data_IF_844160905497
#
_entry.id   IF_844160905497
#
_cell.length_a   1.000
_cell.length_b   1.000
_cell.length_c   1.000
_cell.angle_alpha   90.00
_cell.angle_beta   90.00
_cell.angle_gamma   90.00
#
_symmetry.space_group_name_H-M   'P 1'
#
loop_
_entity.id
_entity.type
_entity.pdbx_description
1 polymer ?
#
# COMPACT_ATOMS: atom_id res chain seq x y z
N UNK A 1 79.44 14.71 15.15
CA UNK A 1 78.68 14.05 15.04
C UNK A 1 78.74 13.30 13.17
N UNK A 2 79.07 12.32 13.09
CA UNK A 2 79.26 11.55 12.23
C UNK A 2 78.15 11.39 10.90
N UNK A 3 78.54 11.95 9.14
CA UNK A 3 77.71 11.49 8.13
C UNK A 3 77.67 10.47 8.36
N UNK A 4 76.64 10.42 7.31
CA UNK A 4 76.01 9.13 6.15
C UNK A 4 74.25 8.92 6.02
N UNK A 5 73.65 9.73 4.91
CA UNK A 5 74.33 9.00 3.47
C UNK A 5 72.67 8.07 3.48
N UNK A 6 71.78 8.11 2.28
CA UNK A 6 71.27 7.30 1.66
C UNK A 6 70.57 6.17 1.73
N UNK A 7 69.11 6.33 1.41
CA UNK A 7 68.42 5.02 0.54
C UNK A 7 67.06 5.10 0.83
N UNK A 8 66.32 5.81 -0.14
CA UNK A 8 65.75 5.30 -1.33
C UNK A 8 64.96 4.06 -1.00
N UNK A 9 63.60 4.13 -0.83
CA UNK A 9 62.76 2.63 -1.63
C UNK A 9 60.99 3.74 -2.05
N UNK A 10 61.06 4.31 -3.17
CA UNK A 10 60.96 3.40 -4.40
C UNK A 10 59.47 2.38 -4.05
N UNK A 11 58.85 3.07 -4.85
CA UNK A 11 57.75 2.21 -5.75
C UNK A 11 56.45 1.79 -5.43
N UNK A 12 55.50 2.18 -6.08
CA UNK A 12 54.06 1.08 -6.37
C UNK A 12 53.20 1.35 -5.79
N UNK A 13 52.36 2.71 -5.53
CA UNK A 13 51.46 2.57 -5.97
C UNK A 13 50.42 2.27 -7.18
N UNK A 14 48.99 1.90 -6.82
CA UNK A 14 48.51 1.56 -8.10
C UNK A 14 48.31 0.40 -9.31
N UNK A 15 48.29 -0.49 -8.36
CA UNK A 15 47.58 -1.85 -8.98
C UNK A 15 46.61 -2.30 -8.83
N UNK A 16 45.37 -2.20 -9.96
CA UNK A 16 44.35 -3.13 -9.55
C UNK A 16 43.20 -2.39 -9.14
N UNK A 17 42.38 -1.56 -9.76
CA UNK A 17 40.63 -1.27 -9.52
C UNK A 17 40.05 -1.39 -10.98
N UNK A 18 40.65 -2.60 -11.43
CA UNK A 18 39.76 -3.29 -12.42
C UNK A 18 38.95 -4.42 -12.12
N UNK A 19 37.85 -4.62 -12.16
CA UNK A 19 36.59 -6.01 -12.01
C UNK A 19 35.85 -5.13 -10.83
N UNK A 20 34.48 -4.48 -10.99
CA UNK A 20 33.69 -5.34 -12.04
C UNK A 20 32.39 -4.38 -12.14
N UNK A 21 32.10 -3.58 -13.19
CA UNK A 21 31.00 -3.83 -13.18
C UNK A 21 30.12 -4.60 -13.71
N UNK A 22 29.71 -5.70 -12.00
CA UNK A 22 28.59 -6.28 -11.93
C UNK A 22 27.56 -5.50 -11.59
N UNK A 23 26.56 -5.30 -12.75
CA UNK A 23 25.22 -5.09 -12.39
C UNK A 23 24.54 -6.48 -11.70
N UNK A 24 24.75 -6.00 -10.17
CA UNK A 24 24.45 -6.80 -9.72
C UNK A 24 22.64 -7.57 -9.51
N UNK A 25 22.22 -8.82 -9.39
CA UNK A 25 21.10 -9.00 -9.81
C UNK A 25 19.81 -7.67 -9.08
N UNK A 26 19.18 -7.41 -10.38
CA UNK A 26 18.30 -6.27 -10.28
C UNK A 26 17.28 -7.10 -9.28
N UNK A 27 17.24 -6.17 -7.99
CA UNK A 27 16.26 -7.10 -7.07
C UNK A 27 14.74 -7.29 -7.63
N UNK A 28 14.81 -8.36 -7.95
CA UNK A 28 12.87 -8.86 -8.14
C UNK A 28 12.53 -7.77 -6.77
N UNK A 29 11.52 -7.15 -7.28
CA UNK A 29 10.22 -6.25 -6.30
C UNK A 29 9.69 -7.14 -5.28
N UNK A 30 9.52 -7.32 -4.54
CA UNK A 30 8.10 -7.89 -4.09
C UNK A 30 7.29 -8.30 -4.85
N UNK A 31 7.08 -9.85 -4.91
CA UNK A 31 6.24 -10.68 -5.87
C UNK A 31 4.68 -10.34 -5.26
N UNK A 32 4.00 -9.77 -6.07
CA UNK A 32 2.49 -9.44 -5.82
C UNK A 32 1.76 -10.90 -5.38
N UNK A 33 1.04 -10.84 -3.34
CA UNK A 33 0.84 -12.40 -2.77
C UNK A 33 -0.67 -12.49 -3.68
N UNK A 34 -1.13 -11.90 -4.69
CA UNK A 34 -2.56 -11.78 -4.97
C UNK A 34 -3.78 -11.80 -4.86
N UNK A 35 -5.12 -11.84 -5.12
CA UNK A 35 -6.05 -11.34 -4.74
C UNK A 35 -6.80 -12.15 -3.71
N UNK A 36 -6.47 -13.28 -3.21
CA UNK A 36 -6.72 -13.98 -1.80
C UNK A 36 -6.34 -13.16 -0.91
N UNK A 37 -4.67 -12.87 -0.84
CA UNK A 37 -4.01 -12.22 0.19
C UNK A 37 -4.66 -10.53 0.94
N UNK A 38 -5.36 -10.10 -0.71
CA UNK A 38 -6.22 -9.19 -0.28
C UNK A 38 -7.53 -9.20 0.41
N UNK A 39 -7.74 -10.21 0.17
CA UNK A 39 -9.21 -10.27 0.86
C UNK A 39 -9.13 -10.77 2.07
N UNK A 40 -7.76 -11.50 2.45
CA UNK A 40 -7.80 -11.44 3.90
C UNK A 40 -7.70 -10.41 4.73
N UNK A 41 -6.40 -9.64 4.11
CA UNK A 41 -6.35 -8.19 4.59
C UNK A 41 -7.62 -6.92 4.42
N UNK A 42 -8.75 -6.98 3.54
CA UNK A 42 -9.84 -6.15 3.30
C UNK A 42 -10.60 -7.30 4.65
N UNK A 43 -10.93 -8.87 4.37
CA UNK A 43 -11.29 -9.02 5.86
C UNK A 43 -11.44 -8.42 7.47
N UNK A 44 -9.98 -8.34 7.49
CA UNK A 44 -9.27 -7.58 9.12
C UNK A 44 -10.09 -6.21 8.77
N UNK A 45 -10.03 -5.50 7.75
CA UNK A 45 -10.02 -4.09 7.71
C UNK A 45 -11.54 -4.04 7.86
N UNK A 46 -12.73 -4.82 7.68
CA UNK A 46 -13.70 -4.42 7.83
C UNK A 46 -14.26 -5.13 9.19
N UNK A 47 -13.24 -5.49 10.24
CA UNK A 47 -13.39 -5.18 11.63
C UNK A 47 -13.06 -4.52 12.51
N UNK A 48 -12.75 -2.92 11.41
CA UNK A 48 -12.31 -1.93 12.23
C UNK A 48 -13.69 -0.86 12.75
N UNK A 49 -13.41 -0.51 13.62
CA UNK A 49 -14.90 0.68 14.27
C UNK A 49 -15.63 1.34 13.29
N UNK A 50 -14.44 2.04 12.39
CA UNK A 50 -14.69 3.35 11.36
C UNK A 50 -15.12 2.41 10.42
N UNK A 51 -15.37 1.12 10.26
CA UNK A 51 -15.99 0.31 9.27
C UNK A 51 -17.05 -0.21 9.48
N UNK A 52 -17.40 -0.71 10.60
CA UNK A 52 -18.81 -1.44 11.64
C UNK A 52 -19.46 -0.46 12.09
N UNK A 53 -19.54 1.05 12.88
CA UNK A 53 -20.15 2.04 13.46
C UNK A 53 -19.45 3.28 12.65
N UNK A 54 -19.32 3.81 11.39
CA UNK A 54 -19.13 4.70 11.02
C UNK A 54 -19.51 5.76 11.33
N UNK A 55 -20.75 6.01 11.91
CA UNK A 55 -21.50 7.23 12.29
C UNK A 55 -21.60 7.23 14.01
N UNK A 56 -20.74 6.32 14.65
CA UNK A 56 -20.82 6.27 16.18
C UNK A 56 -19.03 6.42 16.22
N UNK A 57 -18.26 6.70 15.52
CA UNK A 57 -16.92 7.10 15.54
C UNK A 57 -16.58 8.51 15.06
N UNK A 58 -15.70 9.48 15.78
CA UNK A 58 -15.23 10.42 15.86
C UNK A 58 -14.61 10.40 14.08
N UNK A 59 -14.84 11.51 13.44
CA UNK A 59 -13.76 11.09 11.76
C UNK A 59 -12.28 11.13 12.05
N UNK A 60 -11.94 12.29 13.16
CA UNK A 60 -10.30 12.04 13.17
C UNK A 60 -9.73 10.78 14.18
N UNK A 61 -10.56 9.98 14.59
CA UNK A 61 -9.86 8.74 14.68
C UNK A 61 -9.66 7.47 13.61
N UNK A 62 -10.71 7.64 12.64
CA UNK A 62 -10.47 6.89 11.55
C UNK A 62 -8.88 7.04 10.60
N UNK A 63 -8.50 7.92 11.00
CA UNK A 63 -7.33 8.45 9.93
C UNK A 63 -6.36 6.91 9.70
N UNK A 64 -6.20 6.23 10.75
CA UNK A 64 -5.46 5.30 10.63
C UNK A 64 -6.15 4.19 9.62
N UNK A 65 -7.44 3.59 9.82
CA UNK A 65 -8.48 3.08 9.13
C UNK A 65 -8.07 3.64 7.92
N UNK A 66 -8.27 4.64 6.84
CA UNK A 66 -8.38 5.16 5.91
C UNK A 66 -6.64 5.34 5.49
N UNK A 67 -6.40 5.42 5.93
CA UNK A 67 -4.44 5.33 5.65
C UNK A 67 -4.20 3.97 5.10
N UNK A 68 -4.72 2.92 5.68
CA UNK A 68 -4.55 1.72 5.26
C UNK A 68 -5.50 1.13 3.97
N UNK A 69 -6.66 1.80 3.65
CA UNK A 69 -7.22 1.92 2.44
C UNK A 69 -6.64 2.58 1.51
N UNK A 70 -6.05 3.36 1.21
CA UNK A 70 -4.78 4.10 0.12
C UNK A 70 -4.57 3.44 -0.53
N UNK A 71 -4.35 1.95 -0.38
CA UNK A 71 -3.80 1.47 -1.53
C UNK A 71 -4.50 0.55 -2.05
N UNK A 72 -5.33 0.28 -1.90
CA UNK A 72 -6.44 -1.40 -1.95
C UNK A 72 -6.72 -0.82 -2.97
N UNK A 73 -7.73 0.37 -3.67
CA UNK A 73 -8.27 1.02 -4.73
C UNK A 73 -7.62 0.26 -6.07
N UNK A 74 -6.12 0.82 -5.93
CA UNK A 74 -4.83 0.68 -6.20
C UNK A 74 -4.61 -1.24 -6.65
N UNK A 75 -4.26 -1.91 -5.83
CA UNK A 75 -4.20 -2.67 -5.83
C UNK A 75 -5.42 -3.86 -6.24
N UNK A 76 -6.71 -3.78 -5.69
CA UNK A 76 -7.72 -4.28 -6.24
C UNK A 76 -7.95 -4.18 -8.00
N UNK A 77 -7.58 -3.20 -8.69
CA UNK A 77 -7.50 -2.74 -9.83
C UNK A 77 -6.87 -3.70 -11.17
N UNK A 78 -5.68 -4.11 -10.44
CA UNK A 78 -4.72 -5.13 -10.22
C UNK A 78 -5.66 -6.58 -10.86
N UNK A 79 -6.46 -6.83 -10.25
CA UNK A 79 -7.14 -8.15 -10.82
C UNK A 79 -9.00 -8.14 -11.29
N UNK A 80 -8.71 -6.73 -11.64
CA UNK A 80 -10.24 -6.28 -12.02
C UNK A 80 -10.46 -6.71 -13.43
N UNK A 81 -8.98 -7.06 -14.00
CA UNK A 81 -9.08 -7.64 -15.93
C UNK A 81 -10.54 -9.29 -15.83
N UNK A 82 -11.61 -8.45 -16.53
CA UNK A 82 -12.81 -9.73 -16.66
C UNK A 82 -13.69 -8.98 -15.93
N UNK A 83 -13.50 -8.33 -14.61
CA UNK A 83 -14.48 -8.32 -13.70
C UNK A 83 -14.68 -6.41 -13.50
N UNK A 84 -15.77 -6.09 -14.52
CA UNK A 84 -16.34 -4.75 -14.24
C UNK A 84 -16.39 -4.14 -13.15
N UNK A 85 -17.04 -5.12 -12.14
CA UNK A 85 -17.57 -4.62 -11.06
C UNK A 85 -16.40 -4.23 -9.72
N UNK A 86 -15.51 -5.23 -10.08
CA UNK A 86 -14.54 -5.13 -8.88
C UNK A 86 -14.02 -3.96 -9.58
N UNK A 87 -13.58 -3.07 -10.60
CA UNK A 87 -13.05 -1.99 -11.29
C UNK A 87 -13.56 -1.14 -10.27
N UNK A 88 -14.98 -0.64 -10.68
CA UNK A 88 -16.34 0.04 -10.47
C UNK A 88 -15.65 0.27 -8.48
N UNK A 89 -15.96 -0.48 -7.82
CA UNK A 89 -15.98 -0.84 -6.71
C UNK A 89 -14.67 -0.21 -6.07
N UNK A 90 -13.71 -0.56 -6.68
CA UNK A 90 -12.17 0.04 -6.22
C UNK A 90 -11.93 1.45 -6.85
N UNK A 91 -12.83 1.97 -7.76
CA UNK A 91 -12.35 3.59 -8.08
C UNK A 91 -13.39 4.09 -7.22
N UNK A 92 -14.72 3.70 -6.73
CA UNK A 92 -15.09 4.25 -5.40
C UNK A 92 -14.75 4.00 -4.39
N UNK A 93 -14.09 3.26 -4.18
CA UNK A 93 -13.12 3.83 -2.84
C UNK A 93 -11.88 4.45 -2.77
N UNK A 94 -11.47 4.35 -3.76
CA UNK A 94 -10.56 5.70 -3.99
C UNK A 94 -10.87 7.37 -3.87
N UNK A 95 -12.36 7.16 -4.50
CA UNK A 95 -13.11 8.67 -4.41
C UNK A 95 -13.90 8.49 -3.14
N UNK A 96 -14.18 7.50 -2.38
CA UNK A 96 -14.28 8.01 -0.81
C UNK A 96 -13.20 8.21 0.04
N UNK A 97 -11.68 8.00 -0.01
CA UNK A 97 -10.71 8.04 0.21
C UNK A 97 -10.20 9.52 -0.24
N UNK A 98 -10.58 10.00 -1.31
CA UNK A 98 -9.66 11.20 -1.29
C UNK A 98 -11.49 11.99 -0.89
N UNK A 99 -12.67 12.05 -0.77
CA UNK A 99 -13.46 12.67 -0.15
C UNK A 99 -12.88 12.87 0.97
N UNK A 100 -12.74 11.82 1.71
CA UNK A 100 -12.59 12.17 3.41
C UNK A 100 -11.20 12.79 3.98
N UNK A 101 -10.13 12.78 2.74
CA UNK A 101 -8.81 14.09 2.52
C UNK A 101 -9.20 15.79 2.09
N UNK A 102 -10.37 15.13 1.53
CA UNK A 102 -10.58 16.76 0.77
C UNK A 102 -11.69 17.77 1.79
N UNK A 103 -12.34 16.56 2.30
CA UNK A 103 -13.36 17.44 3.64
C UNK A 103 -12.85 17.63 4.80
N UNK A 104 -11.27 17.20 5.14
CA UNK A 104 -10.28 17.41 5.81
C UNK A 104 -10.70 16.70 7.41
N UNK A 105 -11.02 15.71 6.83
CA UNK A 105 -12.14 14.82 8.25
C UNK A 105 -11.24 14.35 9.54
N UNK A 106 -9.52 14.97 9.26
CA UNK A 106 -9.26 14.38 10.20
C UNK A 106 -8.51 15.87 10.73
N UNK A 107 -8.97 17.11 10.76
CA UNK A 107 -8.46 18.44 10.94
C UNK A 107 -9.63 18.81 11.51
N UNK A 108 -11.23 18.28 11.56
CA UNK A 108 -12.00 18.65 11.97
C UNK A 108 -12.78 19.64 10.93
N UNK A 109 -12.99 18.86 9.64
CA UNK A 109 -13.79 19.59 8.71
C UNK A 109 -15.19 19.24 9.49
N UNK A 110 -16.28 19.23 8.34
CA UNK A 110 -18.05 19.43 8.61
C UNK A 110 -17.93 17.66 9.54
N UNK A 111 -18.89 17.75 10.33
CA UNK A 111 -19.10 16.66 10.72
C UNK A 111 -20.20 15.43 10.35
N UNK A 112 -21.20 15.91 9.38
CA UNK A 112 -22.44 15.11 8.72
C UNK A 112 -21.57 14.68 7.48
N UNK A 113 -20.71 15.79 6.63
CA UNK A 113 -20.30 15.42 5.43
C UNK A 113 -19.15 14.23 5.72
N UNK A 114 -18.63 14.42 6.88
CA UNK A 114 -17.89 13.39 7.76
C UNK A 114 -17.94 12.22 7.66
N UNK A 115 -18.76 11.94 8.36
CA UNK A 115 -19.75 10.71 9.18
C UNK A 115 -20.35 9.80 7.83
N UNK A 116 -20.54 10.97 6.87
CA UNK A 116 -21.05 10.46 5.27
C UNK A 116 -20.19 9.63 4.45
N UNK A 117 -18.91 10.45 4.34
CA UNK A 117 -17.92 10.04 3.76
C UNK A 117 -17.26 8.74 4.19
N UNK A 118 -17.47 8.54 5.81
CA UNK A 118 -17.05 7.32 6.81
C UNK A 118 -18.10 6.10 6.15
N UNK A 119 -19.53 6.43 5.78
CA UNK A 119 -20.25 5.53 5.20
C UNK A 119 -19.83 5.23 3.81
N UNK A 120 -19.65 5.79 3.73
CA UNK A 120 -19.07 5.57 1.73
C UNK A 120 -18.02 5.08 1.45
N UNK A 121 -16.88 5.15 2.52
CA UNK A 121 -15.64 4.50 2.75
C UNK A 121 -16.29 2.45 3.30
N UNK A 122 -17.29 2.30 3.87
CA UNK A 122 -17.43 1.47 4.60
C UNK A 122 -18.14 0.42 3.63
N UNK A 123 -18.99 1.08 2.49
CA UNK A 123 -19.73 0.04 1.59
C UNK A 123 -18.60 -0.06 0.14
N UNK A 124 -17.95 1.27 0.13
CA UNK A 124 -16.99 0.91 -0.81
C UNK A 124 -16.23 -0.64 -0.59
N UNK A 125 -15.60 -0.62 0.69
CA UNK A 125 -14.58 -1.45 1.20
C UNK A 125 -15.48 -2.73 0.85
N UNK A 126 -16.44 -2.86 1.68
CA UNK A 126 -17.57 -3.92 1.72
C UNK A 126 -17.77 -4.04 -0.15
N UNK A 127 -18.07 -3.57 -1.09
CA UNK A 127 -18.11 -3.88 -2.07
C UNK A 127 -16.93 -4.57 -3.02
N UNK A 128 -15.83 -3.66 -2.90
CA UNK A 128 -14.88 -4.19 -2.99
C UNK A 128 -14.15 -5.75 -2.21
N UNK A 129 -14.47 -6.14 -1.30
CA UNK A 129 -14.01 -7.08 -1.06
C UNK A 129 -15.02 -8.67 -1.08
N UNK A 130 -16.37 -7.92 -1.50
CA UNK A 130 -17.26 -8.99 -2.09
C UNK A 130 -16.70 -9.24 -3.47
N UNK A 131 -16.87 -8.44 -4.19
CA UNK A 131 -15.84 -8.55 -5.83
C UNK A 131 -14.75 -8.97 -5.88
N UNK A 132 -14.10 -9.07 -4.65
CA UNK A 132 -12.67 -9.93 -4.43
C UNK A 132 -12.61 -11.13 -4.49
N UNK A 133 -13.95 -11.34 -3.40
CA UNK A 133 -14.36 -12.71 -3.23
C UNK A 133 -14.64 -13.71 -4.37
N UNK A 134 -15.51 -12.85 -5.18
CA UNK A 134 -16.07 -13.53 -6.35
C UNK A 134 -15.11 -14.29 -7.21
N UNK A 135 -13.65 -13.31 -7.12
CA UNK A 135 -12.91 -14.27 -7.82
C UNK A 135 -12.72 -15.45 -8.01
N UNK A 136 -12.26 -16.70 -8.94
CA UNK A 136 -12.04 -17.57 -8.70
C UNK A 136 -11.56 -18.62 -7.91
N UNK A 137 -10.13 -17.50 -7.94
CA UNK A 137 -8.58 -17.53 -7.33
C UNK A 137 -8.83 -17.55 -5.98
N UNK A 138 -9.83 -16.65 -5.53
CA UNK A 138 -9.93 -16.67 -4.15
C UNK A 138 -11.38 -17.38 -3.37
N UNK A 139 -12.44 -17.72 -4.59
CA UNK A 139 -13.30 -18.59 -3.84
C UNK A 139 -13.14 -20.14 -3.40
N UNK A 140 -11.80 -20.76 -4.13
CA UNK A 140 -11.49 -21.90 -4.42
C UNK A 140 -10.64 -22.20 -3.10
N UNK A 141 -9.88 -21.34 -2.22
CA UNK A 141 -9.10 -20.89 -1.14
C UNK A 141 -10.46 -21.22 0.21
N UNK A 142 -11.28 -20.87 -0.21
CA UNK A 142 -12.20 -20.40 1.18
C UNK A 142 -13.36 -21.78 1.33
N UNK A 143 -13.10 -22.91 0.55
CA UNK A 143 -13.70 -24.26 0.22
C UNK A 143 -12.70 -25.35 1.25
#
# INVERSE_FOLDING_TARGET
>A
MRTRAFLVLAAALLVLTACSREAGPTAKGPTDPGPGALAVKLEALRADDCHTAPTEVRPPSCEKFVTQLANVGGTARKYATGHPRLREAADELDAAVRAYRGNRCTAGGDADVCAATLIDLSTALTDVHTELSALPDVATRSS
#
